data_IF_698508600673
#
_entry.id   IF_698508600673
#
_cell.length_a   1.000
_cell.length_b   1.000
_cell.length_c   1.000
_cell.angle_alpha   90.00
_cell.angle_beta   90.00
_cell.angle_gamma   90.00
#
_symmetry.space_group_name_H-M   'P 1'
#
loop_
_entity.id
_entity.type
_entity.pdbx_description
1 polymer ?
#
# COMPACT_ATOMS: atom_id res chain seq x y z
N UNK A 1 15.79 1.17 18.02
CA UNK A 1 15.68 -0.07 17.78
C UNK A 1 16.74 -0.72 17.20
N UNK A 2 17.79 -1.84 17.53
CA UNK A 2 18.84 -2.41 17.02
C UNK A 2 18.28 -3.07 15.54
N UNK A 3 19.06 -3.22 14.80
CA UNK A 3 18.76 -3.96 13.10
C UNK A 3 17.71 -5.50 13.83
N UNK A 4 18.40 -6.10 14.33
CA UNK A 4 18.21 -7.45 15.04
C UNK A 4 16.97 -7.74 15.27
N UNK A 5 16.68 -6.32 16.56
CA UNK A 5 15.76 -6.41 17.20
C UNK A 5 13.98 -5.78 16.06
N UNK A 6 15.10 -5.25 14.99
CA UNK A 6 13.53 -4.90 14.06
C UNK A 6 13.18 -5.71 13.31
N UNK A 7 14.00 -6.57 13.04
CA UNK A 7 14.50 -7.91 12.22
C UNK A 7 13.15 -8.94 12.82
N UNK A 8 13.03 -9.72 14.01
CA UNK A 8 12.40 -10.37 14.85
C UNK A 8 11.06 -9.17 15.00
N UNK A 9 10.79 -8.09 14.94
CA UNK A 9 9.75 -7.56 15.32
C UNK A 9 8.94 -7.74 13.80
N UNK A 10 9.30 -7.67 12.33
CA UNK A 10 9.08 -7.39 11.25
C UNK A 10 8.53 -8.88 10.86
N UNK A 11 9.48 -10.18 11.37
CA UNK A 11 9.05 -11.56 11.21
C UNK A 11 8.21 -11.96 12.08
N UNK A 12 7.77 -11.84 13.36
CA UNK A 12 6.70 -11.61 14.05
C UNK A 12 5.30 -11.12 13.21
N UNK A 13 5.02 -10.06 13.06
CA UNK A 13 3.78 -8.72 12.58
C UNK A 13 3.98 -9.83 11.04
N UNK A 14 4.69 -10.41 10.19
CA UNK A 14 4.08 -11.05 9.14
C UNK A 14 3.90 -12.37 9.71
N UNK A 15 4.67 -13.41 10.23
CA UNK A 15 4.09 -14.40 10.55
C UNK A 15 2.59 -14.59 10.98
N UNK A 16 2.39 -13.59 11.68
CA UNK A 16 1.01 -13.44 12.48
C UNK A 16 -0.18 -13.11 11.40
N UNK A 17 0.20 -12.42 10.34
CA UNK A 17 -0.26 -12.03 9.13
C UNK A 17 -0.54 -12.95 8.53
N UNK A 18 0.39 -13.57 8.05
CA UNK A 18 0.29 -15.00 7.05
C UNK A 18 -0.26 -16.41 8.00
N UNK A 19 -0.51 -16.28 9.15
CA UNK A 19 -1.35 -17.36 9.88
C UNK A 19 -2.82 -16.96 9.30
N UNK A 20 -3.29 -15.74 9.73
CA UNK A 20 -4.65 -15.36 9.22
C UNK A 20 -4.70 -15.34 8.07
N UNK A 21 -3.92 -15.54 6.85
CA UNK A 21 -4.11 -14.94 5.74
C UNK A 21 -4.48 -16.48 5.23
N UNK A 22 -5.49 -16.36 4.31
CA UNK A 22 -5.87 -17.25 2.98
C UNK A 22 -4.78 -17.66 2.43
N UNK A 23 -4.86 -18.71 1.63
CA UNK A 23 -4.09 -19.29 0.37
C UNK A 23 -4.24 -18.26 -0.80
N UNK A 24 -3.27 -18.13 -1.17
CA UNK A 24 -3.62 -16.78 -2.56
C UNK A 24 -4.17 -15.72 -2.41
N UNK A 25 -4.06 -15.06 -1.08
CA UNK A 25 -4.59 -14.06 -0.30
C UNK A 25 -2.91 -12.94 -0.86
N UNK A 26 -3.50 -11.48 -1.56
CA UNK A 26 -2.43 -10.72 -2.02
C UNK A 26 -2.11 -9.94 -0.58
N UNK A 27 -0.65 -9.25 -0.81
CA UNK A 27 -0.02 -8.67 0.23
C UNK A 27 0.55 -7.48 -0.59
N UNK A 28 0.80 -6.05 0.28
CA UNK A 28 1.54 -5.21 -0.40
C UNK A 28 2.10 -4.62 0.93
N UNK A 29 3.19 -4.88 0.99
CA UNK A 29 4.43 -3.95 1.85
C UNK A 29 5.22 -2.97 1.43
N UNK A 30 4.62 -1.90 2.22
CA UNK A 30 5.79 -0.59 1.86
C UNK A 30 6.33 -0.44 2.57
N UNK A 31 7.81 -0.20 2.42
CA UNK A 31 8.82 0.35 2.99
C UNK A 31 10.13 1.13 2.74
N UNK A 32 10.89 1.41 3.61
CA UNK A 32 12.02 2.16 3.01
C UNK A 32 13.12 2.05 2.22
N UNK A 33 13.37 2.13 1.27
CA UNK A 33 14.38 1.74 0.19
C UNK A 33 15.78 0.94 1.13
N UNK A 34 16.20 1.57 2.30
CA UNK A 34 17.11 1.88 3.37
C UNK A 34 17.25 -0.06 3.86
N UNK A 35 15.90 -0.40 4.09
CA UNK A 35 15.71 -1.61 5.12
C UNK A 35 14.76 -2.71 3.94
N UNK A 36 14.90 -2.37 2.70
CA UNK A 36 14.34 -3.34 1.74
C UNK A 36 14.76 -4.88 2.03
N UNK A 37 15.99 -5.05 2.27
CA UNK A 37 16.91 -6.48 2.83
C UNK A 37 15.84 -7.37 3.88
N UNK A 38 15.77 -6.73 4.96
CA UNK A 38 15.25 -6.98 5.96
C UNK A 38 13.79 -7.03 5.92
N UNK A 39 13.59 -6.34 4.88
CA UNK A 39 11.73 -6.40 4.59
C UNK A 39 11.69 -7.41 3.43
N UNK A 40 12.45 -7.78 2.54
CA UNK A 40 12.33 -8.87 2.00
C UNK A 40 12.48 -10.27 2.82
N UNK A 41 13.42 -10.76 3.54
CA UNK A 41 14.12 -11.56 4.08
C UNK A 41 12.52 -11.93 5.49
N UNK A 42 12.34 -11.25 6.09
CA UNK A 42 11.03 -11.56 7.03
C UNK A 42 10.12 -11.68 6.42
N UNK A 43 9.74 -11.22 4.79
CA UNK A 43 8.24 -11.77 4.33
C UNK A 43 8.87 -13.24 4.11
N UNK A 44 9.85 -13.79 3.51
CA UNK A 44 9.87 -14.87 2.73
C UNK A 44 10.24 -15.96 4.32
N UNK A 45 11.06 -15.82 5.28
CA UNK A 45 11.11 -16.17 6.25
C UNK A 45 9.39 -16.59 6.89
N UNK A 46 8.62 -16.01 6.83
CA UNK A 46 6.90 -15.87 7.24
C UNK A 46 6.41 -16.75 6.18
N UNK A 47 6.58 -17.47 5.13
CA UNK A 47 6.37 -18.25 4.26
C UNK A 47 5.53 -17.41 3.20
N UNK A 48 5.43 -16.22 2.90
CA UNK A 48 4.52 -15.89 1.88
C UNK A 48 5.59 -15.29 0.71
N UNK A 49 5.09 -15.17 -0.55
CA UNK A 49 5.81 -15.51 -1.85
C UNK A 49 5.79 -14.08 -2.12
N UNK A 50 7.20 -13.01 -2.08
CA UNK A 50 7.58 -11.92 -3.34
C UNK A 50 7.60 -12.13 -4.48
N UNK A 51 6.80 -11.66 -5.35
CA UNK A 51 6.39 -11.18 -6.64
C UNK A 51 6.70 -10.43 -7.65
N UNK A 52 6.39 -9.38 -7.21
CA UNK A 52 7.15 -7.72 -7.92
C UNK A 52 7.24 -7.06 -6.81
N UNK A 53 7.73 -6.06 -7.27
CA UNK A 53 8.37 -4.66 -6.16
C UNK A 53 7.75 -3.49 -7.38
N UNK A 54 6.48 -2.77 -6.30
CA UNK A 54 6.06 -1.81 -7.32
C UNK A 54 6.89 -0.07 -6.48
N UNK A 55 6.75 0.79 -7.03
CA UNK A 55 7.29 1.92 -7.28
C UNK A 55 6.02 2.60 -6.78
N UNK A 56 6.23 3.32 -5.69
CA UNK A 56 5.30 4.90 -5.86
C UNK A 56 6.28 6.12 -6.19
N UNK A 57 6.05 6.77 -7.26
CA UNK A 57 6.89 8.19 -7.28
C UNK A 57 6.03 9.33 -6.73
N UNK A 58 6.79 10.27 -5.61
CA UNK A 58 6.11 11.43 -5.35
C UNK A 58 6.34 12.18 -6.14
N UNK A 59 5.24 13.80 -6.08
CA UNK A 59 5.10 14.33 -6.58
C UNK A 59 6.79 15.44 -6.21
N UNK A 60 7.25 14.94 -4.81
CA UNK A 60 8.45 16.21 -4.31
C UNK A 60 9.11 14.90 -3.78
N UNK A 61 10.24 15.33 -3.75
CA UNK A 61 11.69 14.53 -3.51
C UNK A 61 11.59 15.05 -1.63
N UNK A 62 12.13 14.18 -0.96
CA UNK A 62 12.64 14.38 0.14
C UNK A 62 14.09 15.19 0.15
N UNK A 63 14.34 16.36 1.12
CA UNK A 63 16.00 16.98 0.64
C UNK A 63 16.15 15.94 1.79
N UNK A 64 17.14 15.42 1.61
CA UNK A 64 18.50 15.04 2.58
C UNK A 64 19.94 15.18 2.21
N UNK A 65 20.65 14.55 3.01
CA UNK A 65 22.03 14.58 2.48
C UNK A 65 22.62 13.52 1.66
N UNK A 66 22.00 13.05 0.85
CA UNK A 66 22.61 12.21 0.32
C UNK A 66 22.67 12.39 -0.83
N UNK A 67 23.79 12.46 -2.29
CA UNK A 67 24.12 12.74 -3.57
C UNK A 67 22.77 12.66 -4.24
N UNK A 68 22.02 11.73 -4.58
CA UNK A 68 20.41 11.69 -4.81
C UNK A 68 19.08 11.99 -4.30
N UNK A 69 18.43 12.41 -4.53
CA UNK A 69 17.15 12.93 -3.19
C UNK A 69 16.24 11.61 -3.67
N UNK A 70 15.58 11.11 -2.61
CA UNK A 70 14.57 9.83 -2.35
C UNK A 70 13.26 10.49 -3.40
N UNK A 71 12.77 10.32 -4.05
CA UNK A 71 11.57 10.31 -4.40
C UNK A 71 10.80 9.78 -4.76
N UNK A 72 11.02 8.04 -4.39
CA UNK A 72 9.94 7.09 -4.44
C UNK A 72 10.12 6.52 -3.42
N UNK A 73 8.98 5.54 -3.07
CA UNK A 73 8.84 4.57 -1.85
C UNK A 73 8.36 3.15 -2.84
N UNK A 74 9.41 2.02 -2.51
CA UNK A 74 8.88 0.43 -2.84
C UNK A 74 8.30 -0.02 -1.93
N UNK A 75 6.91 -1.01 -2.71
CA UNK A 75 6.20 -2.15 -2.02
C UNK A 75 6.38 -3.19 -2.52
N UNK A 76 6.62 -4.19 -1.79
CA UNK A 76 6.48 -5.57 -2.37
C UNK A 76 5.32 -5.80 -2.33
N UNK A 77 5.05 -6.48 -3.63
CA UNK A 77 3.83 -7.26 -3.92
C UNK A 77 3.82 -8.83 -4.04
N UNK A 78 2.91 -9.25 -3.26
CA UNK A 78 2.71 -10.64 -3.82
C UNK A 78 1.68 -11.51 -2.84
N UNK A 79 1.96 -12.88 -2.75
CA UNK A 79 0.52 -14.00 -2.39
C UNK A 79 0.80 -14.83 -1.05
N UNK A 80 0.28 -15.53 -0.67
CA UNK A 80 0.57 -16.44 0.05
C UNK A 80 0.17 -17.48 -0.78
N UNK A 81 1.36 -18.31 -0.59
CA UNK A 81 1.73 -19.99 -1.18
C UNK A 81 0.11 -20.70 -1.26
N UNK A 82 -0.36 -21.82 -2.01
CA UNK A 82 -1.02 -22.72 -2.13
C UNK A 82 -2.11 -22.81 -2.31
N UNK A 83 -2.45 -21.49 -3.13
CA UNK A 83 -3.58 -21.06 -4.30
C UNK A 83 -3.57 -20.36 -5.13
N UNK A 84 -4.47 -20.38 -5.99
CA UNK A 84 -4.63 -18.61 -7.26
C UNK A 84 -4.63 -17.94 -6.16
N UNK A 85 -3.70 -16.87 -6.84
CA UNK A 85 -4.39 -15.14 -6.35
C UNK A 85 -5.54 -14.77 -7.27
N UNK A 86 -6.17 -14.06 -6.76
CA UNK A 86 -6.68 -12.83 -7.04
C UNK A 86 -6.33 -11.65 -7.93
N UNK A 87 -6.47 -11.43 -8.63
CA UNK A 87 -6.14 -9.91 -9.27
C UNK A 87 -7.31 -9.39 -10.19
N UNK A 88 -7.18 -8.18 -10.10
CA UNK A 88 -8.61 -7.98 -12.01
C UNK A 88 -8.00 -8.32 -12.97
N UNK A 89 -9.09 -8.77 -13.92
CA UNK A 89 -8.78 -9.03 -15.34
C UNK A 89 -7.45 -8.24 -16.04
N UNK A 90 -7.29 -6.91 -16.07
CA UNK A 90 -6.35 -6.28 -16.55
C UNK A 90 -4.63 -6.69 -16.48
N UNK A 91 -4.62 -7.59 -16.59
CA UNK A 91 -3.40 -8.21 -17.00
C UNK A 91 -2.18 -7.99 -18.17
N UNK A 92 -2.71 -6.78 -18.25
CA UNK A 92 -1.86 -6.14 -19.72
C UNK A 92 -1.16 -5.01 -18.73
N UNK A 93 -0.83 -5.05 -17.50
CA UNK A 93 -0.07 -3.73 -16.67
C UNK A 93 1.53 -4.57 -17.40
N UNK A 94 2.22 -3.56 -17.58
CA UNK A 94 3.56 -3.35 -17.82
C UNK A 94 4.55 -3.40 -16.92
N UNK A 95 5.68 -3.76 -16.94
CA UNK A 95 6.65 -3.53 -16.00
C UNK A 95 7.71 -2.61 -16.18
N UNK A 96 7.68 -2.10 -17.78
CA UNK A 96 8.58 -1.63 -18.45
C UNK A 96 7.99 -0.64 -19.92
N UNK A 97 8.14 0.45 -19.92
CA UNK A 97 7.05 1.43 -20.52
C UNK A 97 8.41 1.75 -21.80
N UNK A 98 8.61 1.13 -23.22
CA UNK A 98 9.21 1.56 -24.02
C UNK A 98 8.59 1.81 -25.52
N UNK A 99 7.39 3.34 -25.03
CA UNK A 99 6.80 3.89 -26.28
C UNK A 99 7.56 5.42 -26.25
N UNK A 100 8.32 5.86 -25.75
CA UNK A 100 8.77 6.74 -26.05
C UNK A 100 8.95 7.73 -27.57
N UNK A 101 9.90 6.31 -27.88
CA UNK A 101 10.04 6.77 -29.62
C UNK A 101 8.84 6.76 -30.35
N UNK A 102 7.97 6.64 -30.48
CA UNK A 102 6.97 6.59 -30.89
C UNK A 102 6.17 8.19 -30.71
N UNK A 103 6.44 8.94 -30.01
CA UNK A 103 5.48 10.04 -29.33
C UNK A 103 5.88 11.25 -30.05
N UNK A 104 7.35 11.31 -30.63
CA UNK A 104 8.33 12.25 -31.18
C UNK A 104 7.91 13.19 -31.55
N UNK A 105 6.49 12.43 -32.58
CA UNK A 105 6.05 13.24 -33.59
C UNK A 105 4.46 13.46 -33.32
N UNK A 106 4.32 13.08 -32.36
CA UNK A 106 2.70 13.11 -32.10
C UNK A 106 2.33 14.31 -31.42
N UNK A 107 0.63 14.62 -31.33
CA UNK A 107 -0.09 15.62 -30.81
C UNK A 107 0.02 15.65 -29.27
N UNK A 108 0.02 17.03 -28.72
CA UNK A 108 -0.17 16.96 -26.95
C UNK A 108 -1.35 15.88 -26.62
N UNK A 109 -2.39 15.83 -27.52
CA UNK A 109 -3.35 14.88 -27.10
C UNK A 109 -3.12 13.50 -26.72
N UNK A 110 -2.13 13.14 -27.72
CA UNK A 110 -1.39 11.66 -28.26
C UNK A 110 -0.42 11.58 -26.75
N UNK A 111 0.06 12.30 -25.87
CA UNK A 111 0.89 12.61 -24.97
C UNK A 111 -0.04 12.16 -23.95
N UNK A 112 -0.68 13.43 -23.43
CA UNK A 112 -1.83 13.03 -22.54
C UNK A 112 -2.35 11.48 -22.45
N UNK A 113 -2.93 10.78 -23.16
CA UNK A 113 -3.57 9.61 -23.27
C UNK A 113 -2.13 8.84 -23.12
N UNK A 114 -1.22 9.11 -23.83
CA UNK A 114 0.16 8.01 -23.50
C UNK A 114 0.32 8.39 -21.87
N UNK A 115 0.34 9.46 -21.11
CA UNK A 115 0.62 9.43 -19.37
C UNK A 115 -0.18 8.97 -18.66
N UNK A 116 -2.06 8.77 -19.44
CA UNK A 116 -2.85 8.50 -18.41
C UNK A 116 -2.60 6.53 -18.70
N UNK A 117 -3.21 6.10 -19.74
CA UNK A 117 -2.36 5.08 -20.01
C UNK A 117 -0.90 4.29 -19.27
N UNK A 118 0.20 5.23 -19.16
CA UNK A 118 1.49 4.93 -17.81
C UNK A 118 0.87 5.02 -16.51
N UNK A 119 0.17 5.71 -16.20
CA UNK A 119 -0.41 5.51 -14.92
C UNK A 119 -1.54 4.78 -14.43
N UNK A 120 -2.17 3.59 -15.46
CA UNK A 120 -3.04 3.02 -15.46
C UNK A 120 -2.28 1.11 -15.35
N UNK A 121 -1.31 1.22 -16.19
CA UNK A 121 -0.49 0.36 -16.84
C UNK A 121 0.62 -0.12 -16.22
N UNK A 122 1.45 0.54 -15.06
CA UNK A 122 3.04 0.79 -14.60
C UNK A 122 3.11 -0.18 -13.30
N UNK A 123 4.01 -0.71 -12.83
CA UNK A 123 4.51 -0.98 -11.86
C UNK A 123 4.76 -0.10 -11.03
N UNK A 124 4.99 1.28 -11.76
CA UNK A 124 5.59 2.58 -10.92
C UNK A 124 3.97 3.16 -10.48
N UNK A 125 3.38 3.69 -9.99
CA UNK A 125 2.37 4.73 -9.04
C UNK A 125 2.66 5.17 -9.19
N UNK A 126 1.89 6.45 -10.22
CA UNK A 126 1.98 8.28 -9.79
C UNK A 126 0.40 8.41 -9.02
N UNK A 127 0.49 8.62 -7.88
CA UNK A 127 -0.46 9.48 -7.21
C UNK A 127 -0.25 10.55 -6.05
N UNK A 128 -0.40 11.71 -6.12
CA UNK A 128 -0.29 13.02 -5.66
C UNK A 128 0.17 12.83 -4.37
N UNK A 129 1.02 13.11 -3.29
CA UNK A 129 1.17 13.02 -2.00
C UNK A 129 0.28 14.36 -1.40
N UNK A 130 -1.45 14.11 -0.49
CA UNK A 130 -1.92 15.32 -0.03
C UNK A 130 -1.35 16.11 0.75
N UNK A 131 -1.25 17.62 0.28
CA UNK A 131 -0.41 19.01 0.44
C UNK A 131 -0.70 18.85 2.07
N UNK A 132 0.59 18.53 2.93
CA UNK A 132 0.45 18.87 4.41
C UNK A 132 -0.52 18.67 4.89
N UNK A 133 -1.17 17.76 5.62
CA UNK A 133 -1.72 16.91 6.30
C UNK A 133 -1.16 16.85 7.98
N UNK A 134 -1.93 17.94 8.84
CA UNK A 134 -1.24 17.52 10.21
C UNK A 134 -1.58 15.98 11.22
N UNK A 135 -2.41 15.34 9.93
CA UNK A 135 -2.83 14.35 10.71
C UNK A 135 -2.03 13.13 11.18
N UNK A 136 -0.81 13.10 10.16
CA UNK A 136 0.12 11.79 10.41
C UNK A 136 1.29 12.39 8.80
N UNK A 137 2.57 12.07 9.36
CA UNK A 137 3.69 12.23 8.64
C UNK A 137 3.76 11.49 7.59
N UNK A 138 3.37 10.17 7.59
CA UNK A 138 3.77 9.60 6.09
C UNK A 138 2.52 9.03 5.66
N UNK A 139 1.21 9.99 5.66
CA UNK A 139 -0.18 9.18 4.94
C UNK A 139 -0.11 9.00 3.69
N UNK A 140 -0.59 8.26 3.18
CA UNK A 140 -0.42 7.68 1.71
C UNK A 140 -1.87 7.99 1.16
N UNK A 141 -1.46 8.42 -0.33
CA UNK A 141 -2.79 8.95 -1.07
C UNK A 141 -3.75 7.84 -0.88
N UNK A 142 -5.04 8.15 -0.72
CA UNK A 142 -6.10 6.88 -0.94
C UNK A 142 -6.32 5.92 -2.08
N UNK A 143 -5.82 7.15 -3.27
CA UNK A 143 -6.13 6.77 -4.49
C UNK A 143 -5.10 5.37 -5.05
N UNK A 144 -4.06 5.74 -4.09
CA UNK A 144 -2.86 4.24 -3.95
C UNK A 144 -2.97 3.17 -3.67
N UNK A 145 -3.66 3.23 -2.32
CA UNK A 145 -4.32 2.25 -1.65
C UNK A 145 -5.64 1.56 -2.49
N UNK A 146 -6.68 2.85 -2.99
CA UNK A 146 -7.75 1.99 -3.94
C UNK A 146 -7.43 1.47 -4.88
N UNK A 147 -6.48 1.54 -5.50
CA UNK A 147 -6.19 0.61 -6.68
C UNK A 147 -5.70 -1.04 -6.04
N UNK A 148 -4.42 -0.47 -5.05
CA UNK A 148 -4.58 -2.08 -4.61
C UNK A 148 -5.75 -2.68 -4.16
N UNK A 149 -6.44 -2.43 -3.47
CA UNK A 149 -7.75 -2.93 -2.79
C UNK A 149 -8.28 -3.72 -3.61
N UNK A 150 -9.07 -2.56 -5.09
CA UNK A 150 -9.47 -2.98 -6.40
C UNK A 150 -8.98 -4.31 -6.74
N UNK A 151 -8.08 -4.31 -7.01
CA UNK A 151 -6.75 -5.51 -7.77
C UNK A 151 -7.17 -6.75 -7.00
N UNK A 152 -6.74 -7.00 -6.12
CA UNK A 152 -6.64 -7.88 -4.93
C UNK A 152 -7.99 -8.07 -3.84
N UNK A 153 -8.96 -7.99 -4.25
CA UNK A 153 -9.71 -8.22 -3.58
C UNK A 153 -11.52 -7.41 -4.10
N UNK A 154 -12.13 -8.84 -3.49
CA UNK A 154 -13.55 -8.16 -4.04
C UNK A 154 -14.51 -8.01 -2.97
N UNK A 155 -15.42 -7.17 -3.49
CA UNK A 155 -16.63 -6.54 -2.60
C UNK A 155 -16.84 -7.43 -1.48
N UNK A 156 -17.06 -7.47 -0.42
CA UNK A 156 -17.19 -8.36 0.76
C UNK A 156 -16.19 -8.97 1.20
N UNK A 157 -15.08 -8.76 1.16
CA UNK A 157 -13.68 -9.68 1.28
C UNK A 157 -12.95 -8.99 2.16
N UNK A 158 -12.52 -9.49 3.23
CA UNK A 158 -11.27 -9.08 4.17
C UNK A 158 -9.90 -8.40 3.54
N UNK A 159 -9.87 -7.31 4.74
CA UNK A 159 -8.62 -6.60 4.13
C UNK A 159 -7.68 -6.96 5.84
N UNK A 160 -7.03 -6.82 5.73
CA UNK A 160 -5.81 -6.81 6.85
C UNK A 160 -4.93 -5.33 6.94
N UNK A 161 -4.92 -4.82 7.82
CA UNK A 161 -3.83 -3.59 7.63
C UNK A 161 -3.03 -3.76 9.57
N UNK A 162 -2.16 -3.94 9.32
CA UNK A 162 -1.59 -4.05 10.93
C UNK A 162 -0.58 -2.67 11.49
N UNK A 163 -1.11 -2.12 10.46
CA UNK A 163 -0.72 -0.78 10.64
C UNK A 163 -1.15 0.47 10.22
N UNK A 164 -1.91 0.86 11.24
CA UNK A 164 -3.44 1.21 10.66
C UNK A 164 -3.15 2.75 9.94
N UNK A 165 -1.90 3.46 11.03
CA UNK A 165 -1.63 5.17 11.04
C UNK A 165 -3.02 6.37 11.12
N UNK A 166 -3.03 6.98 10.03
CA UNK A 166 -4.64 7.81 9.49
C UNK A 166 -5.13 6.77 9.32
N UNK A 167 -5.48 5.68 8.86
CA UNK A 167 -6.96 4.82 8.80
C UNK A 167 -6.94 5.17 7.67
N UNK A 168 -6.15 5.57 5.92
CA UNK A 168 -6.28 5.26 4.97
C UNK A 168 -7.19 3.77 4.18
N UNK A 169 -6.54 3.04 5.12
CA UNK A 169 -7.02 1.17 4.71
C UNK A 169 -8.50 1.41 4.72
N UNK A 170 -8.52 1.84 6.27
CA UNK A 170 -10.21 1.40 6.59
C UNK A 170 -11.35 2.55 5.39
N UNK A 171 -10.83 3.60 5.48
CA UNK A 171 -11.57 4.58 4.63
C UNK A 171 -11.87 4.07 2.95
N UNK A 172 -11.04 3.80 2.72
CA UNK A 172 -10.90 2.93 1.33
C UNK A 172 -11.57 1.63 1.56
N UNK A 173 -11.51 0.42 2.50
CA UNK A 173 -12.30 -0.23 2.91
C UNK A 173 -13.86 0.09 2.37
N UNK A 174 -13.99 0.84 3.52
CA UNK A 174 -15.82 1.38 3.45
C UNK A 174 -16.05 1.56 2.15
N UNK A 175 -15.70 2.85 1.16
CA UNK A 175 -15.59 3.36 -0.18
C UNK A 175 -15.75 1.98 -0.77
N UNK A 176 -14.81 1.01 -0.63
CA UNK A 176 -15.26 0.25 -2.04
C UNK A 176 -15.89 -0.74 -1.47
N UNK A 177 -16.96 -1.07 -0.30
CA UNK A 177 -17.03 -1.83 0.40
C UNK A 177 -17.14 -3.81 1.10
N UNK A 178 -15.47 -3.39 1.73
CA UNK A 178 -14.59 -4.61 1.91
C UNK A 178 -14.70 -4.36 3.78
N UNK A 179 -14.32 -5.35 4.09
CA UNK A 179 -13.94 -5.40 5.29
C UNK A 179 -13.11 -5.26 6.36
N UNK A 180 -12.40 -3.82 6.82
CA UNK A 180 -11.56 -3.60 7.23
C UNK A 180 -11.11 -4.45 8.39
N UNK A 181 -10.06 -4.91 8.82
CA UNK A 181 -9.24 -5.34 10.33
C UNK A 181 -8.49 -4.82 10.37
N UNK A 182 -7.73 -3.72 11.51
CA UNK A 182 -6.63 -2.65 11.57
C UNK A 182 -6.12 -2.68 12.88
N UNK A 183 -5.26 -2.44 12.39
CA UNK A 183 -4.30 -2.15 14.41
C UNK A 183 -3.74 -1.46 14.07
N UNK A 184 -4.17 -0.23 15.26
CA UNK A 184 -2.81 0.66 15.04
C UNK A 184 -2.16 0.66 16.78
N UNK A 185 -0.83 0.71 17.22
CA UNK A 185 -0.31 0.87 18.61
C UNK A 185 -0.27 2.15 19.29
N UNK A 186 -0.31 3.59 18.85
CA UNK A 186 -0.61 4.67 19.14
C UNK A 186 -2.15 4.98 19.13
N UNK A 187 -2.43 5.49 20.79
CA UNK A 187 -4.00 5.49 20.81
C UNK A 187 -4.30 7.32 20.35
N UNK A 188 -3.29 7.80 19.91
CA UNK A 188 -3.78 9.07 19.39
C UNK A 188 -3.79 8.96 17.76
N UNK A 189 -3.67 8.16 17.03
CA UNK A 189 -3.73 7.52 15.99
C UNK A 189 -4.85 6.89 15.72
N UNK A 190 -5.42 5.82 17.02
CA UNK A 190 -6.26 4.92 16.74
C UNK A 190 -7.42 6.01 16.89
N UNK A 191 -7.53 7.38 17.85
CA UNK A 191 -8.94 8.09 18.02
C UNK A 191 -8.95 8.61 16.41
N UNK A 192 -7.48 9.16 15.65
CA UNK A 192 -7.59 9.83 14.26
C UNK A 192 -8.59 9.04 13.25
N UNK A 193 -7.96 7.66 13.65
CA UNK A 193 -8.78 6.39 12.64
C UNK A 193 -10.14 6.54 12.36
N UNK A 194 -10.78 6.43 13.78
CA UNK A 194 -12.26 6.70 14.55
C UNK A 194 -12.70 8.00 13.69
N UNK A 195 -12.19 9.11 14.41
CA UNK A 195 -12.86 10.73 14.03
C UNK A 195 -13.17 10.36 11.89
N UNK A 196 -11.58 10.70 11.87
CA UNK A 196 -12.13 10.08 10.11
C UNK A 196 -13.18 9.04 9.21
N UNK A 197 -13.17 8.22 10.12
CA UNK A 197 -14.47 7.42 9.78
C UNK A 197 -15.61 7.56 10.06
N UNK A 198 -15.92 7.78 10.55
CA UNK A 198 -17.12 8.73 11.45
C UNK A 198 -17.53 9.65 10.81
N UNK A 199 -16.55 11.05 10.31
CA UNK A 199 -16.78 11.85 9.53
C UNK A 199 -17.34 11.56 8.05
N UNK A 200 -16.33 10.29 7.79
CA UNK A 200 -16.76 9.94 6.16
C UNK A 200 -17.77 9.00 6.02
N UNK A 201 -18.61 8.10 7.38
CA UNK A 201 -19.46 7.60 6.89
C UNK A 201 -21.03 8.22 7.82
N UNK A 202 -21.01 9.12 8.38
CA UNK A 202 -21.83 10.22 9.31
C UNK A 202 -22.58 9.12 10.49
N UNK A 203 -21.59 7.67 10.93
CA UNK A 203 -22.09 6.65 11.40
C UNK A 203 -21.39 7.19 13.04
N UNK A 204 -21.30 6.76 13.87
CA UNK A 204 -20.60 6.69 15.18
C UNK A 204 -19.92 4.99 15.52
N UNK A 205 -18.79 5.00 15.44
CA UNK A 205 -17.83 3.64 16.24
C UNK A 205 -18.25 3.61 17.58
N UNK A 206 -18.51 1.99 17.47
CA UNK A 206 -18.62 1.84 19.10
C UNK A 206 -17.37 0.93 19.77
N UNK A 207 -17.30 1.63 21.20
CA UNK A 207 -16.37 0.72 21.74
C UNK A 207 -17.32 -0.71 22.00
N UNK A 208 -16.49 -2.06 21.96
CA UNK A 208 -16.91 -3.33 22.13
C UNK A 208 -16.64 -4.06 23.72
N UNK A 209 -14.81 -3.72 23.83
CA UNK A 209 -14.27 -4.63 24.71
C UNK A 209 -13.55 -3.87 25.24
N UNK A 210 -13.08 -2.50 26.02
CA UNK A 210 -11.77 -2.63 26.55
C UNK A 210 -11.20 -3.22 27.59
N UNK A 211 -9.91 -3.28 27.34
CA UNK A 211 -8.94 -4.50 28.03
C UNK A 211 -8.78 -3.56 29.27
N UNK A 212 -8.80 -4.05 30.20
CA UNK A 212 -8.36 -3.10 31.44
C UNK A 212 -6.64 -3.79 32.14
#
# INVERSE_FOLDING_TARGET
MKDSEFEEFLYYCFSNAAAVMKQGAAFYIWHADSNGYIFRKTVLDAGLDIKENLIWVKQHFTLGRQDYQWRHEPCLYGWKPGAAHYFSEKRNISTIINSIDNLKDGKLEDYQQFVEELKESSTVLFCDKPVKDDLHPTMKPMELIEKQVKNSSREGENVLDLFGGSGTTLLVCEKLKRKCFMMEYDPKYADVIIDRWQELTGQKAKLINQIV
#
